data_IF_126486287202
#
_entry.id   IF_126486287202
#
_cell.length_a   1.000
_cell.length_b   1.000
_cell.length_c   1.000
_cell.angle_alpha   90.00
_cell.angle_beta   90.00
_cell.angle_gamma   90.00
#
_symmetry.space_group_name_H-M   'P 1'
#
loop_
_entity.id
_entity.type
_entity.pdbx_description
1 polymer ?
#
# COMPACT_ATOMS: atom_id res chain seq x y z
N UNK A 1 -26.99 -17.35 -31.51
CA UNK A 1 -25.53 -17.35 -30.94
C UNK A 1 -25.12 -16.05 -30.75
N UNK A 2 -25.38 -15.41 -29.63
CA UNK A 2 -24.65 -13.64 -29.63
C UNK A 2 -23.56 -13.98 -29.67
N UNK A 3 -22.65 -13.29 -30.27
CA UNK A 3 -21.59 -12.32 -29.70
C UNK A 3 -21.52 -12.22 -28.46
N UNK A 4 -20.79 -12.98 -27.73
CA UNK A 4 -20.08 -12.53 -26.43
C UNK A 4 -19.06 -10.92 -26.24
N UNK A 5 -19.80 -10.03 -26.22
CA UNK A 5 -18.65 -9.62 -26.34
C UNK A 5 -17.83 -9.15 -25.32
N UNK A 6 -16.73 -9.60 -25.02
CA UNK A 6 -15.43 -9.02 -23.96
C UNK A 6 -15.77 -7.64 -23.31
N UNK A 7 -16.05 -7.57 -21.71
CA UNK A 7 -15.32 -6.38 -20.99
C UNK A 7 -14.28 -5.99 -21.07
N UNK A 8 -13.71 -4.90 -21.74
CA UNK A 8 -12.67 -4.25 -21.99
C UNK A 8 -12.17 -3.54 -20.82
N UNK A 9 -11.15 -3.82 -20.13
CA UNK A 9 -10.72 -2.91 -18.94
C UNK A 9 -9.09 -1.78 -19.53
N UNK A 10 -9.59 -0.73 -19.89
CA UNK A 10 -7.86 -0.10 -19.83
C UNK A 10 -7.23 -0.51 -18.94
N UNK A 11 -6.36 -0.51 -18.34
CA UNK A 11 -5.25 -0.84 -17.13
C UNK A 11 -3.88 0.22 -17.32
N UNK A 12 -3.96 1.05 -16.21
CA UNK A 12 -3.18 1.77 -16.41
C UNK A 12 -1.99 1.56 -15.55
N UNK A 13 -0.77 1.13 -16.34
CA UNK A 13 0.31 0.68 -15.67
C UNK A 13 1.93 1.35 -15.74
N UNK A 14 1.81 2.18 -14.37
CA UNK A 14 3.10 2.56 -13.81
C UNK A 14 4.07 1.88 -13.58
N UNK A 15 5.54 2.47 -13.57
CA UNK A 15 6.70 1.20 -13.15
C UNK A 15 7.62 1.74 -12.27
N UNK A 16 7.35 0.73 -11.71
CA UNK A 16 8.68 0.76 -10.59
C UNK A 16 10.16 0.08 -10.94
N UNK A 17 11.41 0.53 -10.16
CA UNK A 17 12.61 -0.03 -10.73
C UNK A 17 12.57 -1.37 -9.82
N UNK A 18 12.18 -0.92 -7.94
CA UNK A 18 12.18 -1.61 -7.64
C UNK A 18 11.01 -2.92 -7.33
N UNK A 19 9.69 -3.02 -7.94
CA UNK A 19 8.64 -3.82 -8.22
C UNK A 19 8.08 -3.84 -9.79
N UNK A 20 9.33 -4.48 -10.23
CA UNK A 20 8.82 -4.63 -11.61
C UNK A 20 7.79 -5.34 -12.09
N UNK A 21 6.96 -5.97 -11.58
CA UNK A 21 5.83 -7.43 -11.37
C UNK A 21 5.09 -7.11 -11.41
N UNK A 22 4.70 -5.70 -10.00
CA UNK A 22 3.83 -5.02 -10.10
C UNK A 22 2.67 -5.24 -10.89
N UNK A 23 2.34 -4.95 -11.84
CA UNK A 23 1.37 -5.06 -12.83
C UNK A 23 0.98 -6.97 -13.57
N UNK A 24 2.23 -7.68 -13.88
CA UNK A 24 1.95 -9.08 -13.90
C UNK A 24 1.05 -9.67 -12.26
N UNK A 25 1.84 -9.07 -11.38
CA UNK A 25 1.06 -9.96 -9.89
C UNK A 25 -0.05 -9.68 -10.12
N UNK A 26 -0.52 -8.53 -10.25
CA UNK A 26 -2.05 -7.92 -9.99
C UNK A 26 -2.78 -8.72 -11.08
N UNK A 27 -2.48 -8.52 -12.68
CA UNK A 27 -3.61 -9.27 -13.21
C UNK A 27 -3.50 -10.89 -12.84
N UNK A 28 -2.48 -11.31 -12.92
CA UNK A 28 -2.47 -12.48 -12.23
C UNK A 28 -3.31 -13.05 -10.42
N UNK A 29 -3.28 -12.41 -9.71
CA UNK A 29 -3.77 -12.03 -8.87
C UNK A 29 -5.11 -12.04 -9.23
N UNK A 30 -5.70 -11.68 -9.97
CA UNK A 30 -7.26 -10.79 -10.49
C UNK A 30 -8.10 -12.30 -11.43
N UNK A 31 -7.29 -12.85 -12.13
CA UNK A 31 -7.31 -13.98 -12.84
C UNK A 31 -7.52 -15.68 -12.12
N UNK A 32 -6.71 -15.68 -11.31
CA UNK A 32 -6.77 -16.25 -10.03
C UNK A 32 -8.17 -16.85 -9.43
N UNK A 33 -8.59 -15.50 -9.08
CA UNK A 33 -10.41 -15.21 -7.96
C UNK A 33 -11.20 -15.67 -9.64
N UNK A 34 -11.15 -15.77 -10.82
CA UNK A 34 -12.04 -15.53 -11.63
C UNK A 34 -11.94 -17.22 -12.15
N UNK A 35 -12.96 -18.24 -12.30
CA UNK A 35 -13.27 -19.31 -13.22
C UNK A 35 -12.83 -18.83 -14.35
N UNK A 36 -12.38 -20.21 -14.83
CA UNK A 36 -11.35 -20.31 -16.44
C UNK A 36 -12.74 -19.93 -17.07
N UNK A 37 -13.52 -20.01 -17.29
CA UNK A 37 -14.81 -20.61 -18.62
C UNK A 37 -15.08 -18.64 -18.34
N UNK A 38 -14.69 -17.88 -17.86
CA UNK A 38 -14.95 -16.53 -17.93
C UNK A 38 -13.88 -15.86 -17.99
N UNK A 39 -12.79 -16.31 -17.89
CA UNK A 39 -11.20 -15.32 -18.16
C UNK A 39 -11.17 -14.45 -19.70
N UNK A 40 -12.36 -15.40 -20.63
CA UNK A 40 -12.41 -14.46 -21.94
C UNK A 40 -13.29 -13.63 -21.30
N UNK A 41 -14.06 -12.78 -20.63
CA UNK A 41 -15.31 -12.21 -20.66
C UNK A 41 -14.20 -11.08 -20.77
N UNK A 42 -13.11 -10.65 -19.99
CA UNK A 42 -11.92 -9.91 -19.82
C UNK A 42 -10.98 -9.56 -20.23
N UNK A 43 -10.86 -8.48 -21.46
CA UNK A 43 -9.95 -8.14 -22.18
C UNK A 43 -8.89 -6.96 -21.68
N UNK A 44 -7.83 -7.28 -20.92
CA UNK A 44 -6.97 -5.95 -20.49
C UNK A 44 -5.99 -5.56 -21.28
N UNK A 45 -6.19 -3.81 -21.55
CA UNK A 45 -5.59 -3.35 -22.55
C UNK A 45 -4.56 -2.41 -21.99
N UNK A 46 -3.43 -2.60 -21.20
CA UNK A 46 -2.39 -1.88 -20.76
C UNK A 46 -2.04 -0.52 -21.16
N UNK A 47 -1.81 0.33 -20.53
CA UNK A 47 -1.44 1.74 -21.00
C UNK A 47 -0.67 2.22 -20.20
N UNK A 48 1.17 2.38 -20.47
CA UNK A 48 2.13 3.10 -19.63
C UNK A 48 1.70 3.85 -19.33
N UNK A 49 1.68 4.52 -17.97
CA UNK A 49 2.05 5.97 -17.53
C UNK A 49 2.81 6.29 -16.57
N UNK A 50 4.24 6.07 -16.91
CA UNK A 50 5.55 6.42 -16.47
C UNK A 50 5.31 5.87 -14.97
N UNK A 51 5.40 7.16 -13.99
CA UNK A 51 6.00 6.91 -12.87
C UNK A 51 4.49 7.48 -11.97
N UNK A 52 2.94 7.71 -12.66
CA UNK A 52 1.84 7.75 -12.46
C UNK A 52 1.63 9.21 -12.17
N UNK A 53 2.20 10.36 -12.88
CA UNK A 53 1.69 11.59 -12.58
C UNK A 53 0.76 11.98 -13.07
N UNK A 54 0.38 13.17 -12.71
CA UNK A 54 -1.29 13.65 -13.22
C UNK A 54 -1.33 13.29 -15.05
N UNK A 55 -0.34 13.99 -15.54
CA UNK A 55 -0.59 14.56 -16.73
C UNK A 55 -0.64 13.52 -17.64
N UNK A 56 0.82 12.40 -17.27
CA UNK A 56 0.34 11.03 -17.92
C UNK A 56 -0.61 10.22 -18.20
N UNK A 57 -1.36 10.01 -16.59
CA UNK A 57 -2.54 9.24 -16.66
C UNK A 57 -3.19 9.42 -17.08
N UNK A 58 -4.03 11.38 -16.94
CA UNK A 58 -4.84 12.06 -17.58
C UNK A 58 -4.63 11.51 -18.95
N UNK A 59 -3.68 11.71 -19.91
CA UNK A 59 -3.42 11.70 -21.11
C UNK A 59 -3.81 9.99 -21.56
N UNK A 60 -3.34 9.12 -20.55
CA UNK A 60 -3.46 7.47 -20.88
C UNK A 60 -5.19 7.47 -20.21
N UNK A 61 -5.84 8.22 -19.84
CA UNK A 61 -7.10 7.26 -19.33
C UNK A 61 -8.06 8.31 -20.69
N UNK A 62 -7.61 9.16 -21.06
CA UNK A 62 -8.32 10.03 -22.35
C UNK A 62 -8.10 9.47 -23.88
N UNK A 63 -7.07 8.38 -23.73
CA UNK A 63 -6.64 7.90 -25.24
C UNK A 63 -7.74 6.14 -24.79
N UNK A 64 -7.02 5.54 -23.35
CA UNK A 64 -8.08 4.26 -23.33
C UNK A 64 -9.71 4.60 -23.53
N UNK A 65 -10.07 5.38 -23.02
CA UNK A 65 -11.64 5.57 -23.33
C UNK A 65 -12.08 5.97 -24.76
N UNK A 66 -11.52 6.80 -25.51
CA UNK A 66 -11.72 7.63 -26.85
C UNK A 66 -11.33 6.24 -27.96
N UNK A 67 -9.69 5.58 -27.66
CA UNK A 67 -9.35 4.91 -29.03
C UNK A 67 -10.08 3.41 -29.09
N UNK A 68 -9.34 3.21 -27.45
CA UNK A 68 -9.68 1.51 -27.19
C UNK A 68 -10.74 1.31 -26.84
N UNK A 69 -11.99 2.15 -26.81
CA UNK A 69 -13.42 2.55 -25.70
C UNK A 69 -13.51 1.60 -25.29
N UNK A 70 -12.71 1.45 -24.36
CA UNK A 70 -12.99 0.57 -22.88
C UNK A 70 -14.34 0.77 -21.87
N UNK A 71 -14.33 -0.33 -21.39
CA UNK A 71 -15.51 -0.24 -20.94
C UNK A 71 -15.43 0.04 -19.17
N UNK A 72 -14.08 -0.06 -18.57
CA UNK A 72 -13.67 0.00 -17.30
C UNK A 72 -12.09 0.42 -17.68
N UNK A 73 -11.93 1.47 -16.79
CA UNK A 73 -10.57 2.25 -16.62
C UNK A 73 -10.01 1.78 -15.38
N UNK A 74 -9.05 1.22 -14.93
CA UNK A 74 -8.52 0.34 -13.67
C UNK A 74 -7.05 1.29 -14.20
N UNK A 75 -6.20 0.17 -13.04
CA UNK A 75 -4.60 0.23 -12.78
C UNK A 75 -4.33 1.35 -11.71
N UNK A 76 -3.19 1.32 -11.42
CA UNK A 76 -2.65 2.14 -10.28
C UNK A 76 -2.88 3.33 -10.66
N UNK A 77 -3.66 4.42 -9.81
CA UNK A 77 -3.57 5.53 -9.30
C UNK A 77 -3.78 6.02 -8.23
N UNK A 78 -2.68 7.26 -7.79
CA UNK A 78 -2.59 7.72 -6.79
C UNK A 78 -4.05 8.74 -6.25
N UNK A 79 -4.25 8.53 -4.88
CA UNK A 79 -5.47 9.60 -4.53
C UNK A 79 -5.35 11.19 -4.99
N UNK A 80 -3.92 11.94 -5.20
CA UNK A 80 -3.71 13.18 -5.71
C UNK A 80 -4.07 13.04 -7.00
N UNK A 81 -4.17 12.11 -8.24
CA UNK A 81 -4.18 12.30 -9.01
C UNK A 81 -6.18 11.57 -9.79
N UNK A 82 -6.48 10.65 -8.67
CA UNK A 82 -7.97 10.66 -9.12
C UNK A 82 -8.23 12.03 -9.34
N UNK A 83 -8.43 13.43 -8.86
CA UNK A 83 -9.59 14.17 -9.09
C UNK A 83 -9.67 14.86 -10.58
N UNK A 84 -7.99 14.34 -11.22
CA UNK A 84 -8.04 15.25 -12.38
C UNK A 84 -8.99 14.20 -13.68
N UNK A 85 -9.00 12.57 -13.15
CA UNK A 85 -9.48 11.35 -14.07
C UNK A 85 -10.46 10.91 -13.92
N UNK A 86 -11.10 11.75 -12.99
CA UNK A 86 -12.91 11.50 -12.54
C UNK A 86 -13.71 11.73 -13.44
N UNK A 87 -13.42 13.06 -14.32
CA UNK A 87 -14.13 13.91 -14.88
C UNK A 87 -14.40 12.97 -16.22
N UNK A 88 -13.53 12.60 -16.75
CA UNK A 88 -13.65 12.26 -17.94
C UNK A 88 -14.16 10.43 -17.98
N UNK A 89 -14.03 10.12 -16.98
CA UNK A 89 -14.81 9.02 -17.16
C UNK A 89 -16.48 8.90 -16.70
N UNK A 90 -16.47 9.72 -15.81
CA UNK A 90 -18.16 10.09 -15.76
C UNK A 90 -19.16 11.04 -16.17
N UNK A 91 -18.07 11.79 -17.27
CA UNK A 91 -18.64 12.23 -18.38
C UNK A 91 -18.91 11.02 -19.35
N UNK A 92 -18.19 10.20 -19.53
CA UNK A 92 -18.19 8.75 -20.29
C UNK A 92 -19.60 8.00 -19.52
N UNK A 93 -19.74 7.96 -18.61
CA UNK A 93 -20.68 6.77 -17.98
C UNK A 93 -19.80 5.61 -17.94
N UNK A 94 -18.72 5.64 -17.67
CA UNK A 94 -17.52 4.50 -17.42
C UNK A 94 -17.55 4.11 -15.88
N UNK A 95 -17.20 3.15 -15.77
CA UNK A 95 -16.57 2.30 -14.80
C UNK A 95 -14.86 2.77 -14.23
N UNK A 96 -14.45 3.35 -12.94
CA UNK A 96 -13.55 3.80 -12.73
C UNK A 96 -13.20 2.58 -11.27
N UNK A 97 -11.80 1.85 -11.52
CA UNK A 97 -11.54 0.53 -10.32
C UNK A 97 -10.26 1.20 -9.99
N UNK A 98 -9.75 1.55 -8.77
CA UNK A 98 -8.29 2.03 -9.16
C UNK A 98 -7.94 0.97 -8.11
N UNK A 99 -5.73 1.30 -8.04
CA UNK A 99 -5.50 0.35 -7.30
C UNK A 99 -4.49 1.51 -6.37
N UNK A 100 -3.81 1.51 -4.94
CA UNK A 100 -3.21 1.76 -4.49
C UNK A 100 -2.04 1.73 -3.76
N UNK A 101 -0.83 1.32 -2.70
CA UNK A 101 -0.66 0.49 -2.01
C UNK A 101 -0.48 1.64 -0.27
N UNK A 102 -1.32 2.73 -0.44
CA UNK A 102 -2.06 3.25 0.70
C UNK A 102 -1.13 4.54 1.19
N UNK A 103 -0.07 5.03 0.36
CA UNK A 103 1.18 6.16 0.44
C UNK A 103 -0.11 7.22 0.81
N UNK A 104 -0.88 7.84 0.11
CA UNK A 104 -1.84 8.81 0.52
C UNK A 104 -3.37 7.99 0.98
N UNK A 105 -3.27 8.83 2.22
CA UNK A 105 -5.31 8.51 2.89
C UNK A 105 -6.08 9.36 1.87
N UNK A 106 -7.00 8.18 1.81
CA UNK A 106 -8.62 8.85 0.77
C UNK A 106 -9.20 10.27 1.32
N UNK A 107 -9.89 11.07 0.23
CA UNK A 107 -10.54 12.10 0.94
C UNK A 107 -11.22 11.24 1.60
N UNK A 108 -12.29 12.53 2.83
CA UNK A 108 -12.54 12.63 3.28
C UNK A 108 -14.03 12.76 2.93
N UNK A 109 -14.24 13.46 2.13
CA UNK A 109 -15.57 13.91 1.23
C UNK A 109 -15.33 12.68 -0.25
N UNK A 110 -16.58 12.53 -0.59
CA UNK A 110 -17.11 11.64 -1.21
C UNK A 110 -16.85 12.59 -2.72
N UNK A 111 -16.00 11.47 -3.22
CA UNK A 111 -15.18 12.11 -4.71
C UNK A 111 -16.28 11.53 -6.08
N UNK A 112 -16.89 10.70 -6.25
CA UNK A 112 -17.47 9.98 -7.43
C UNK A 112 -18.11 8.91 -7.00
N UNK A 113 -19.70 8.35 -7.85
CA UNK A 113 -20.25 7.21 -7.93
C UNK A 113 -19.73 6.57 -8.69
N UNK A 114 -18.65 7.14 -9.65
CA UNK A 114 -18.35 5.91 -10.65
C UNK A 114 -17.30 5.14 -10.51
N UNK A 115 -16.62 6.01 -9.73
CA UNK A 115 -14.80 5.30 -8.67
C UNK A 115 -15.05 4.97 -7.98
N UNK A 116 -14.18 3.67 -7.98
CA UNK A 116 -14.20 2.70 -6.43
C UNK A 116 -12.48 2.39 -7.03
N UNK A 117 -12.06 1.86 -5.27
CA UNK A 117 -10.60 1.82 -4.92
C UNK A 117 -10.36 0.87 -4.12
N UNK A 118 -8.92 -0.19 -4.69
CA UNK A 118 -8.90 -1.20 -3.83
C UNK A 118 -7.10 -0.91 -3.44
N UNK A 119 -7.26 -0.14 -2.06
CA UNK A 119 -6.09 0.34 -1.50
C UNK A 119 -5.15 -0.86 -0.76
N UNK A 120 -4.20 -0.75 -0.66
CA UNK A 120 -3.49 -1.67 0.10
C UNK A 120 -3.49 -0.82 2.02
N UNK A 121 -4.02 0.60 1.75
CA UNK A 121 -3.84 1.11 3.12
C UNK A 121 -3.11 1.12 3.88
N UNK A 122 -1.47 1.22 3.29
CA UNK A 122 -0.63 0.74 4.26
C UNK A 122 -0.60 1.99 5.73
N UNK A 123 -0.92 2.95 5.20
CA UNK A 123 -0.74 4.42 6.24
C UNK A 123 -1.86 3.80 7.37
N UNK A 124 -2.46 2.74 7.65
CA UNK A 124 -3.17 2.20 8.44
C UNK A 124 -2.40 1.73 9.15
N UNK A 125 -1.56 0.56 8.98
CA UNK A 125 -0.55 -0.01 9.64
C UNK A 125 0.11 1.04 10.02
N UNK A 126 0.66 2.37 9.46
CA UNK A 126 2.32 3.22 9.94
C UNK A 126 1.45 3.66 11.43
N UNK A 127 0.07 4.13 11.13
CA UNK A 127 -1.12 4.91 12.58
C UNK A 127 -1.17 3.74 13.63
N UNK A 128 -1.21 2.72 13.54
CA UNK A 128 -1.52 1.42 14.42
C UNK A 128 -0.07 1.28 14.67
N UNK A 129 1.11 1.81 14.29
CA UNK A 129 2.56 1.06 14.53
C UNK A 129 3.23 2.35 15.21
N UNK A 130 2.53 3.85 15.00
CA UNK A 130 2.60 4.80 15.74
C UNK A 130 2.16 4.45 17.15
N UNK A 131 0.38 4.38 17.05
CA UNK A 131 0.07 3.85 18.65
C UNK A 131 0.98 3.02 19.19
N UNK A 132 1.44 2.29 19.16
CA UNK A 132 1.55 0.95 19.49
C UNK A 132 3.15 1.17 20.33
N UNK A 133 3.95 1.74 19.38
CA UNK A 133 5.19 2.29 19.80
C UNK A 133 5.41 2.98 20.77
N UNK A 134 4.37 4.20 20.77
CA UNK A 134 4.31 5.11 21.87
C UNK A 134 3.78 4.63 23.03
N UNK A 135 2.53 3.86 23.23
CA UNK A 135 2.05 2.87 24.20
C UNK A 135 3.46 1.84 24.94
N UNK A 136 3.56 1.46 24.47
CA UNK A 136 4.76 0.40 24.56
C UNK A 136 6.15 1.42 24.99
N UNK A 137 6.91 2.31 24.61
CA UNK A 137 8.27 2.68 24.77
C UNK A 137 7.84 4.31 25.29
N UNK A 138 6.95 5.09 25.05
CA UNK A 138 7.04 6.13 25.83
C UNK A 138 7.42 7.33 25.36
N UNK A 139 7.97 8.62 26.37
CA UNK A 139 7.90 9.95 26.17
C UNK A 139 8.51 10.61 24.84
N UNK A 140 9.67 9.71 24.18
CA UNK A 140 10.11 10.82 23.15
C UNK A 140 10.23 9.89 21.84
N UNK A 141 9.22 9.98 20.77
CA UNK A 141 9.71 9.16 19.63
C UNK A 141 10.64 10.52 18.78
N UNK A 142 11.56 9.45 17.89
CA UNK A 142 12.18 9.66 16.97
C UNK A 142 11.62 9.34 15.20
N UNK A 143 11.23 9.88 13.75
CA UNK A 143 11.04 9.21 12.83
C UNK A 143 12.54 9.74 11.96
N UNK A 144 13.14 9.24 11.44
CA UNK A 144 13.88 8.90 10.56
C UNK A 144 13.04 8.41 8.80
N UNK A 145 13.79 9.27 8.08
CA UNK A 145 13.06 8.83 6.91
C UNK A 145 14.08 9.98 5.61
N UNK A 146 13.84 9.57 4.53
CA UNK A 146 14.63 10.57 2.98
C UNK A 146 13.20 11.77 2.96
N UNK A 147 13.93 12.63 2.43
CA UNK A 147 12.87 13.29 1.77
C UNK A 147 11.54 12.82 0.83
N UNK A 148 12.00 11.71 -0.12
CA UNK A 148 10.60 11.27 -1.09
C UNK A 148 10.31 10.35 -0.06
N UNK A 149 9.90 9.61 1.01
CA UNK A 149 8.90 8.95 1.74
C UNK A 149 8.43 9.99 2.58
N UNK A 150 9.11 11.18 3.05
CA UNK A 150 8.85 12.28 4.00
C UNK A 150 7.57 13.22 3.18
N UNK A 151 7.25 12.89 1.82
CA UNK A 151 6.31 13.55 0.43
C UNK A 151 4.95 12.89 1.24
N UNK A 152 4.85 11.17 1.44
CA UNK A 152 4.13 11.13 2.20
C UNK A 152 3.04 10.65 3.06
N UNK A 153 2.31 9.92 2.88
CA UNK A 153 1.37 10.61 4.53
C UNK A 153 1.78 9.11 5.64
N UNK A 154 2.77 8.25 5.09
CA UNK A 154 2.70 7.47 6.08
C UNK A 154 3.50 8.13 7.31
N UNK A 155 4.07 8.86 7.44
CA UNK A 155 4.89 9.22 8.25
C UNK A 155 4.25 10.00 9.36
N UNK A 156 3.36 11.16 8.76
CA UNK A 156 1.90 11.32 9.72
C UNK A 156 1.12 10.92 10.43
N UNK A 157 0.54 9.56 9.69
CA UNK A 157 -0.07 8.25 10.00
C UNK A 157 0.69 7.66 11.16
N UNK A 158 1.59 7.47 11.47
CA UNK A 158 2.47 7.14 12.42
C UNK A 158 2.12 8.10 13.43
N UNK A 159 2.81 9.64 12.69
CA UNK A 159 3.05 10.73 14.04
C UNK A 159 1.28 10.79 14.75
N UNK A 160 0.64 10.51 14.32
CA UNK A 160 -1.02 11.11 14.41
C UNK A 160 -1.03 9.88 15.80
N UNK A 161 -0.60 8.93 15.06
CA UNK A 161 -1.53 7.02 16.19
C UNK A 161 -0.58 7.45 17.16
N UNK A 162 0.65 7.82 17.29
CA UNK A 162 1.12 8.26 17.86
C UNK A 162 0.82 9.39 19.31
N UNK A 163 0.82 10.48 18.73
CA UNK A 163 -0.15 11.45 19.27
C UNK A 163 -1.82 11.20 19.80
N UNK A 164 -2.18 10.05 19.20
CA UNK A 164 -3.03 9.60 19.75
C UNK A 164 -3.33 9.03 21.34
N UNK A 165 -2.04 7.93 21.71
CA UNK A 165 -1.33 7.31 22.22
C UNK A 165 -0.88 8.10 23.30
N UNK A 166 -0.91 9.52 22.97
CA UNK A 166 -0.61 10.60 24.11
C UNK A 166 1.04 11.47 24.34
N UNK A 167 1.20 11.57 22.65
CA UNK A 167 2.62 11.67 22.46
C UNK A 167 2.39 13.47 22.24
N UNK A 168 3.45 14.23 23.17
CA UNK A 168 3.16 15.50 22.80
C UNK A 168 4.54 16.16 21.77
N UNK A 169 5.09 15.23 21.90
CA UNK A 169 6.36 15.50 20.53
C UNK A 169 6.93 14.75 19.66
N UNK A 170 7.42 14.77 18.37
CA UNK A 170 8.41 13.75 18.23
C UNK A 170 9.07 14.66 16.96
N UNK A 171 10.33 13.96 17.52
CA UNK A 171 11.85 14.67 16.43
C UNK A 171 11.75 14.10 15.02
N UNK A 172 11.71 14.85 13.91
CA UNK A 172 11.26 14.34 12.77
C UNK A 172 13.15 14.73 12.02
N UNK A 173 13.51 13.39 11.15
CA UNK A 173 14.98 13.60 10.84
C UNK A 173 14.60 13.03 9.08
N UNK A 174 14.80 14.35 8.35
CA UNK A 174 14.78 14.23 7.15
C UNK A 174 15.85 14.06 5.96
N UNK A 175 16.29 13.21 5.80
CA UNK A 175 17.88 13.12 5.23
C UNK A 175 17.33 13.85 3.96
N UNK A 176 18.67 14.31 3.61
CA UNK A 176 18.68 15.24 2.08
C UNK A 176 18.66 14.34 0.70
N UNK A 177 17.94 14.97 -0.38
CA UNK A 177 18.63 14.44 -1.26
C UNK A 177 19.94 14.61 -1.88
N UNK A 178 20.33 13.77 -2.10
CA UNK A 178 22.12 13.85 -3.11
C UNK A 178 21.75 12.95 -4.46
N UNK A 179 21.65 13.33 -5.58
CA UNK A 179 21.70 12.82 -6.86
C UNK A 179 23.05 12.32 -6.78
N UNK A 180 23.32 10.84 -7.25
CA UNK A 180 24.40 10.60 -7.88
C UNK A 180 25.07 9.94 -6.79
N UNK A 181 24.97 10.23 -4.98
CA UNK A 181 25.83 9.35 -4.48
C UNK A 181 24.45 8.62 -3.44
N UNK A 182 25.08 7.84 -2.42
CA UNK A 182 24.56 7.14 -1.74
C UNK A 182 23.47 8.27 -0.80
N UNK A 183 22.27 8.10 -0.69
CA UNK A 183 21.54 9.19 -0.26
C UNK A 183 21.81 9.06 1.58
N UNK A 184 22.33 7.85 2.13
CA UNK A 184 22.34 7.78 3.68
C UNK A 184 23.89 7.90 4.25
N UNK A 185 24.63 7.89 3.41
CA UNK A 185 26.28 7.64 3.83
C UNK A 185 26.96 8.69 3.90
N UNK A 186 27.49 9.32 5.01
CA UNK A 186 28.21 10.70 5.39
C UNK A 186 26.85 11.37 5.88
N UNK A 187 25.84 11.06 5.92
CA UNK A 187 24.76 11.73 6.17
C UNK A 187 23.94 11.29 7.79
N UNK A 188 23.79 9.94 7.63
CA UNK A 188 23.11 9.12 8.73
C UNK A 188 24.20 9.31 10.03
N UNK A 189 25.25 8.98 10.46
CA UNK A 189 26.56 8.92 10.88
C UNK A 189 25.96 10.35 11.94
N UNK A 190 26.50 11.43 11.37
CA UNK A 190 26.34 13.06 12.24
C UNK A 190 24.80 12.92 13.14
N UNK A 191 23.67 12.43 11.93
CA UNK A 191 22.47 12.41 12.77
C UNK A 191 22.18 11.47 13.67
N UNK A 192 22.85 9.81 13.80
CA UNK A 192 22.82 9.08 15.00
C UNK A 192 24.15 9.37 16.16
N UNK A 193 24.34 10.40 16.30
CA UNK A 193 25.35 11.21 17.02
C UNK A 193 24.63 12.26 17.69
N UNK A 194 23.09 12.51 16.68
CA UNK A 194 22.65 13.84 17.79
C UNK A 194 21.38 12.90 18.42
N UNK A 195 20.68 11.90 17.74
CA UNK A 195 19.98 10.71 18.49
C UNK A 195 20.78 10.10 19.96
N UNK A 196 22.24 10.39 19.78
CA UNK A 196 22.71 9.41 20.96
C UNK A 196 22.28 10.91 22.16
N UNK A 197 22.40 11.98 21.58
CA UNK A 197 22.16 12.99 22.67
C UNK A 197 20.82 13.41 22.94
N UNK A 198 19.55 13.30 22.20
CA UNK A 198 18.56 13.37 22.08
C UNK A 198 17.81 11.81 22.83
N UNK A 199 18.12 10.95 22.77
CA UNK A 199 17.85 9.60 23.61
C UNK A 199 16.28 9.44 23.24
N UNK A 200 16.05 9.55 22.78
CA UNK A 200 14.58 9.01 22.06
C UNK A 200 14.44 7.37 22.43
N UNK A 201 13.46 7.31 23.17
CA UNK A 201 12.89 6.19 23.42
C UNK A 201 12.15 5.48 22.62
N UNK A 202 12.56 5.24 21.41
CA UNK A 202 12.37 4.60 19.70
C UNK A 202 12.86 5.02 19.16
N UNK A 203 12.81 4.20 17.65
CA UNK A 203 13.22 5.33 16.62
C UNK A 203 12.39 4.46 15.57
N UNK A 204 11.32 5.34 14.96
CA UNK A 204 10.69 4.96 13.43
C UNK A 204 11.75 4.92 12.56
N UNK A 205 11.68 4.26 11.57
CA UNK A 205 12.44 4.24 10.20
C UNK A 205 11.65 4.13 9.12
N UNK A 206 11.48 4.99 8.12
CA UNK A 206 10.78 4.63 6.65
C UNK A 206 12.24 4.62 5.44
N UNK A 207 12.54 3.63 5.05
CA UNK A 207 13.33 3.49 3.77
C UNK A 207 13.27 2.52 2.98
N UNK A 208 13.34 2.34 1.45
CA UNK A 208 12.87 1.76 0.17
C UNK A 208 14.40 1.03 -0.59
N UNK A 209 14.45 0.03 -0.56
CA UNK A 209 14.87 -0.69 -1.60
C UNK A 209 16.52 -0.79 -1.19
N UNK A 210 17.73 -0.25 -1.32
CA UNK A 210 18.92 -0.39 -1.62
C UNK A 210 19.03 1.03 -0.18
N UNK A 211 18.55 1.89 0.50
CA UNK A 211 18.44 2.73 1.22
C UNK A 211 18.29 1.82 2.73
N UNK A 212 17.31 1.23 2.67
CA UNK A 212 16.65 0.20 3.46
C UNK A 212 18.24 -0.71 4.16
N UNK A 213 18.91 -1.02 3.25
CA UNK A 213 20.43 -1.95 3.66
C UNK A 213 20.93 -1.20 4.48
N UNK A 214 21.41 -0.30 3.49
CA UNK A 214 22.34 0.63 4.06
C UNK A 214 21.90 1.35 5.45
N UNK A 215 20.56 1.56 5.83
CA UNK A 215 20.19 2.20 6.65
C UNK A 215 20.48 0.96 8.12
N UNK A 216 19.87 -0.36 7.85
CA UNK A 216 20.70 -1.45 8.81
C UNK A 216 21.93 -1.52 9.44
N UNK A 217 22.81 -1.36 7.91
CA UNK A 217 24.17 -1.49 8.34
C UNK A 217 24.81 -0.52 9.05
N UNK A 218 24.36 0.47 8.84
CA UNK A 218 24.84 1.82 9.81
C UNK A 218 24.36 1.67 11.01
N UNK A 219 23.14 1.46 10.97
CA UNK A 219 22.24 1.32 12.51
C UNK A 219 22.67 0.13 13.42
N UNK A 220 23.15 -1.03 12.96
CA UNK A 220 23.80 -1.56 13.68
C UNK A 220 25.34 -1.38 14.09
N UNK A 221 26.51 -0.45 13.13
CA UNK A 221 27.31 -0.02 13.31
C UNK A 221 27.75 0.93 14.38
N UNK A 222 26.23 2.21 14.05
CA UNK A 222 26.32 2.54 15.43
C UNK A 222 26.08 2.23 16.83
N UNK A 223 26.26 1.32 16.98
CA UNK A 223 26.23 0.48 18.25
C UNK A 223 23.92 0.79 18.89
N UNK A 224 23.59 1.84 18.22
CA UNK A 224 22.09 2.42 18.51
C UNK A 224 20.75 0.55 18.60
N UNK A 225 21.26 0.15 18.18
CA UNK A 225 20.61 -0.84 17.62
C UNK A 225 20.31 -2.27 18.90
N UNK A 226 21.33 -1.82 20.13
CA UNK A 226 21.52 -2.45 21.31
C UNK A 226 21.14 -1.55 22.50
N UNK A 227 20.32 -0.01 22.48
CA UNK A 227 20.02 0.54 23.21
C UNK A 227 18.83 1.08 23.03
N UNK A 228 18.04 1.82 21.49
CA UNK A 228 16.76 1.89 21.69
C UNK A 228 16.38 1.04 20.53
N UNK A 229 14.98 0.89 20.58
CA UNK A 229 14.50 0.18 19.95
C UNK A 229 13.44 0.52 18.11
N UNK A 230 14.18 -0.54 17.69
CA UNK A 230 13.72 0.08 15.82
C UNK A 230 12.48 -0.37 15.59
N UNK A 231 11.36 0.84 15.13
CA UNK A 231 10.45 0.52 14.45
C UNK A 231 10.41 0.69 13.32
N UNK A 232 9.51 0.09 12.15
CA UNK A 232 10.83 0.07 10.68
C UNK A 232 8.91 -0.09 9.72
N UNK A 233 9.20 0.69 8.50
CA UNK A 233 7.76 0.37 7.81
C UNK A 233 7.88 -0.96 7.14
N UNK A 234 6.28 -1.24 6.59
CA UNK A 234 6.38 -2.77 6.17
C UNK A 234 7.41 -2.86 5.05
N UNK A 235 7.55 -1.62 4.35
CA UNK A 235 8.85 -2.20 3.00
C UNK A 235 10.07 -2.98 3.65
N UNK A 236 10.59 -2.14 5.17
CA UNK A 236 11.74 -2.38 5.60
C UNK A 236 11.58 -3.93 6.07
N UNK A 237 10.44 -4.32 6.44
CA UNK A 237 10.32 -5.27 6.49
C UNK A 237 9.66 -6.26 5.82
N UNK A 238 9.69 -6.35 4.97
CA UNK A 238 9.73 -7.27 3.74
C UNK A 238 10.76 -8.37 3.97
N UNK A 239 10.15 -9.53 3.26
CA UNK A 239 11.08 -10.89 3.28
C UNK A 239 12.59 -10.63 2.58
N UNK A 240 11.85 -9.94 1.47
CA UNK A 240 13.39 -9.35 0.53
C UNK A 240 14.08 -8.40 0.53
N UNK A 241 14.42 -7.49 2.11
CA UNK A 241 14.59 -6.82 2.75
C UNK A 241 15.49 -7.59 3.37
N UNK A 242 14.93 -8.39 4.39
CA UNK A 242 15.13 -8.67 5.61
C UNK A 242 16.16 -10.12 5.70
N UNK A 243 15.82 -10.75 4.22
CA UNK A 243 16.78 -11.67 3.67
C UNK A 243 18.32 -11.41 3.20
N UNK A 244 18.04 -10.31 3.19
CA UNK A 244 19.81 -9.50 2.52
C UNK A 244 19.87 -8.74 3.68
N UNK A 245 20.05 -8.81 4.86
CA UNK A 245 20.07 -8.11 6.17
C UNK A 245 20.32 -9.29 7.30
N UNK A 246 19.91 -10.75 6.78
CA UNK A 246 19.80 -11.66 7.67
C UNK A 246 21.03 -11.66 8.65
N UNK A 247 22.58 -11.31 8.08
CA UNK A 247 23.53 -11.59 9.33
C UNK A 247 23.83 -10.33 9.95
N UNK A 248 23.09 -9.83 10.54
CA UNK A 248 22.78 -8.81 11.38
C UNK A 248 22.21 -9.30 12.41
N UNK A 249 22.75 -8.86 13.80
CA UNK A 249 22.09 -9.18 15.17
C UNK A 249 21.09 -7.79 15.44
N UNK A 250 19.69 -8.20 15.04
CA UNK A 250 18.95 -6.88 15.27
C UNK A 250 17.35 -7.66 15.42
N UNK A 251 16.95 -6.43 16.66
CA UNK A 251 15.32 -7.25 16.75
C UNK A 251 14.71 -5.72 16.37
N UNK A 252 13.68 -5.93 15.95
CA UNK A 252 12.75 -4.63 14.88
C UNK A 252 11.50 -4.96 15.35
N UNK A 253 10.50 -4.19 15.27
CA UNK A 253 8.97 -4.08 15.25
C UNK A 253 8.60 -3.43 14.10
N UNK A 254 7.35 -3.92 13.60
CA UNK A 254 7.01 -3.40 12.44
C UNK A 254 5.37 -3.98 12.11
N UNK A 255 4.33 -3.21 11.51
CA UNK A 255 2.94 -3.73 11.35
C UNK A 255 3.03 -4.47 9.89
N UNK A 256 1.58 -5.47 10.00
CA UNK A 256 1.39 -6.06 9.00
C UNK A 256 0.22 -6.15 8.60
N UNK A 257 -0.77 -5.69 7.97
CA UNK A 257 -2.13 -6.21 6.86
C UNK A 257 -2.42 -7.40 6.58
N UNK A 258 -1.42 -8.04 6.34
CA UNK A 258 -1.72 -9.27 5.94
C UNK A 258 -0.61 -10.19 6.06
N UNK A 259 -1.11 -11.43 6.40
CA UNK A 259 0.18 -12.57 7.22
C UNK A 259 -0.01 -13.31 5.90
N UNK A 260 1.20 -13.60 5.11
CA UNK A 260 1.07 -14.99 4.21
C UNK A 260 0.67 -16.30 4.64
N UNK A 261 1.43 -16.59 6.31
CA UNK A 261 1.28 -17.67 7.29
C UNK A 261 0.21 -17.73 8.15
N UNK A 262 -0.72 -16.69 7.89
CA UNK A 262 -2.30 -17.14 8.28
C UNK A 262 -2.90 -18.60 7.83
N UNK A 263 -3.57 -18.78 8.53
CA UNK A 263 -4.37 -20.63 8.98
C UNK A 263 -5.78 -20.19 8.23
N UNK A 264 -5.67 -19.07 8.08
CA UNK A 264 -7.45 -18.77 7.93
C UNK A 264 -7.53 -19.16 6.38
N UNK A 265 -8.91 -19.74 6.20
CA UNK A 265 -9.26 -20.65 4.78
C UNK A 265 -9.51 -19.43 3.51
N UNK A 266 -10.13 -18.38 3.93
CA UNK A 266 -9.59 -17.13 2.55
C UNK A 266 -7.91 -17.26 2.06
N UNK A 267 -7.50 -17.39 2.91
CA UNK A 267 -5.79 -17.09 2.50
C UNK A 267 -5.37 -17.99 2.18
N UNK A 268 -5.46 -19.24 2.51
CA UNK A 268 -5.22 -20.63 2.21
C UNK A 268 -5.76 -20.91 0.66
N UNK A 269 -6.92 -20.60 0.25
CA UNK A 269 -7.12 -20.56 -1.13
C UNK A 269 -6.83 -19.56 -1.59
N UNK A 270 -6.56 -18.27 -1.32
CA UNK A 270 -5.69 -17.39 -2.31
C UNK A 270 -4.62 -17.90 -2.87
N UNK A 271 -3.36 -18.29 -1.82
CA UNK A 271 -2.50 -19.15 -2.40
C UNK A 271 -2.62 -20.28 -3.02
N UNK A 272 -3.58 -21.00 -2.88
CA UNK A 272 -3.84 -22.22 -3.95
C UNK A 272 -4.11 -21.80 -4.93
N UNK A 273 -4.99 -20.74 -5.49
CA UNK A 273 -5.37 -20.26 -6.48
C UNK A 273 -4.74 -19.58 -7.47
N UNK A 274 -3.88 -18.87 -6.58
CA UNK A 274 -2.70 -18.10 -7.46
C UNK A 274 -1.34 -18.97 -7.76
N UNK A 275 -1.33 -20.18 -6.76
CA UNK A 275 -0.18 -20.96 -7.12
C UNK A 275 -0.48 -22.03 -8.48
N UNK A 276 -1.77 -22.16 -8.67
CA UNK A 276 -2.27 -22.97 -9.35
C UNK A 276 -2.40 -22.31 -10.96
N UNK A 277 -2.48 -21.06 -10.79
CA UNK A 277 -2.52 -20.29 -12.36
C UNK A 277 -1.82 -19.86 -12.55
N UNK A 278 -0.72 -19.28 -11.57
CA UNK A 278 0.69 -18.53 -12.22
C UNK A 278 1.60 -18.94 -11.61
N UNK A 279 1.82 -20.14 -10.95
CA UNK A 279 3.32 -20.65 -10.05
C UNK A 279 3.77 -19.86 -9.40
N UNK A 280 3.34 -18.53 -9.25
CA UNK A 280 4.09 -17.35 -8.19
C UNK A 280 4.01 -17.55 -6.66
N UNK A 281 4.84 -17.36 -5.82
CA UNK A 281 4.33 -16.98 -4.46
C UNK A 281 3.66 -15.42 -4.63
N UNK A 282 2.47 -15.57 -3.91
CA UNK A 282 1.69 -14.61 -3.78
C UNK A 282 2.36 -13.29 -3.25
N UNK A 283 2.48 -12.31 -3.57
CA UNK A 283 2.40 -11.38 -2.98
C UNK A 283 1.62 -10.01 -2.90
N UNK A 284 1.53 -8.51 -2.62
CA UNK A 284 0.96 -7.56 -2.16
C UNK A 284 0.23 -7.20 -3.25
N UNK A 285 0.73 -7.49 -4.37
CA UNK A 285 -0.18 -6.89 -5.83
C UNK A 285 -0.80 -8.04 -6.25
N UNK A 286 -0.53 -8.83 -6.28
CA UNK A 286 -1.36 -10.30 -6.33
C UNK A 286 -2.63 -10.47 -5.54
N UNK A 287 -2.47 -9.93 -4.21
CA UNK A 287 -3.29 -9.78 -3.52
C UNK A 287 -4.37 -8.23 -3.34
N UNK A 288 -4.31 -8.03 -4.05
CA UNK A 288 -4.86 -6.66 -4.66
C UNK A 288 -5.64 -7.05 -5.64
N UNK A 289 -4.77 -7.80 -6.95
CA UNK A 289 -5.67 -8.33 -7.80
C UNK A 289 -6.62 -9.20 -7.33
N UNK A 290 -6.34 -10.19 -6.29
CA UNK A 290 -7.44 -11.36 -6.05
C UNK A 290 -8.83 -10.81 -5.46
N UNK A 291 -8.43 -9.67 -4.82
CA UNK A 291 -9.32 -9.05 -3.98
C UNK A 291 -10.46 -8.84 -5.23
N UNK A 292 -9.67 -8.20 -5.93
CA UNK A 292 -10.67 -7.43 -7.40
C UNK A 292 -11.24 -8.57 -7.77
N UNK A 293 -10.68 -9.62 -8.38
CA UNK A 293 -10.91 -10.69 -9.13
C UNK A 293 -12.38 -11.35 -8.03
N UNK A 294 -12.22 -11.32 -6.47
CA UNK A 294 -13.73 -12.06 -5.93
C UNK A 294 -14.45 -11.03 -6.24
N UNK A 295 -14.59 -9.94 -6.40
CA UNK A 295 -15.97 -9.11 -6.82
C UNK A 295 -16.08 -8.63 -7.99
N UNK A 296 -15.33 -9.07 -9.11
CA UNK A 296 -15.50 -9.42 -10.26
C UNK A 296 -16.14 -10.68 -10.38
N UNK A 297 -15.72 -11.75 -10.03
CA UNK A 297 -16.55 -12.86 -9.96
C UNK A 297 -18.26 -13.00 -9.44
N UNK A 298 -17.99 -12.40 -8.48
CA UNK A 298 -19.91 -12.17 -8.02
C UNK A 298 -20.84 -11.34 -9.08
N UNK A 299 -19.92 -10.39 -9.85
CA UNK A 299 -20.90 -9.50 -10.62
C UNK A 299 -20.82 -10.13 -12.35
N UNK A 300 -20.30 -11.55 -12.56
CA UNK A 300 -20.43 -11.94 -13.98
C UNK A 300 -21.26 -11.76 -14.27
N UNK A 301 -22.76 -11.72 -13.57
CA UNK A 301 -24.40 -12.12 -14.32
C UNK A 301 -24.41 -10.68 -14.76
N UNK A 302 -24.23 -10.30 -14.13
CA UNK A 302 -24.33 -8.51 -14.60
C UNK A 302 -23.40 -7.71 -15.48
N UNK A 303 -21.94 -8.09 -15.84
CA UNK A 303 -20.92 -7.94 -16.98
C UNK A 303 -21.39 -8.33 -18.15
N UNK A 304 -21.88 -9.91 -18.15
CA UNK A 304 -22.67 -10.31 -19.32
C UNK A 304 -23.67 -9.71 -19.81
N UNK A 305 -24.51 -9.07 -19.01
CA UNK A 305 -25.87 -8.12 -19.59
C UNK A 305 -25.38 -7.00 -19.65
N UNK A 306 -23.93 -6.82 -19.27
CA UNK A 306 -23.25 -5.15 -19.28
C UNK A 306 -24.12 -3.88 -18.62
N UNK A 307 -25.25 -4.98 -17.63
CA UNK A 307 -25.73 -3.83 -16.52
C UNK A 307 -25.09 -2.74 -15.73
N UNK A 308 -24.60 -1.63 -16.64
CA UNK A 308 -23.77 -1.10 -15.69
C UNK A 308 -24.20 -0.21 -14.69
N UNK A 309 -25.19 -0.35 -14.59
CA UNK A 309 -26.28 0.74 -13.44
C UNK A 309 -26.24 -0.42 -11.90
N UNK A 310 -26.57 -1.71 -12.41
CA UNK A 310 -26.54 -2.61 -10.94
C UNK A 310 -24.81 -2.84 -11.19
N UNK A 311 -23.62 -3.16 -11.51
CA UNK A 311 -22.69 -3.14 -11.77
C UNK A 311 -21.96 -2.33 -10.47
N UNK A 312 -22.43 -0.71 -10.71
CA UNK A 312 -22.07 0.30 -9.81
C UNK A 312 -22.74 0.55 -8.89
N UNK A 313 -24.20 0.03 -8.82
CA UNK A 313 -24.97 0.09 -6.81
C UNK A 313 -23.99 -1.08 -6.04
N UNK A 314 -24.15 -2.35 -6.85
CA UNK A 314 -23.14 -3.32 -6.50
C UNK A 314 -21.93 -3.68 -5.69
N UNK A 315 -21.11 -2.37 -6.37
CA UNK A 315 -19.95 -2.10 -5.60
C UNK A 315 -19.20 -1.02 -4.51
N UNK A 316 -21.02 -0.55 -4.44
CA UNK A 316 -20.98 0.01 -3.30
C UNK A 316 -21.55 -0.50 -2.23
N UNK A 317 -21.71 -1.56 -2.07
CA UNK A 317 -22.62 -2.23 -0.92
C UNK A 317 -21.39 -3.85 -0.55
N UNK A 318 -21.09 -4.41 -2.04
CA UNK A 318 -20.60 -5.49 -2.03
C UNK A 318 -19.22 -5.59 -0.78
N UNK A 319 -18.87 -6.59 0.09
CA UNK A 319 -18.04 -6.92 1.17
C UNK A 319 -17.43 -8.48 0.73
N UNK A 320 -16.51 -8.37 0.11
CA UNK A 320 -15.89 -9.63 0.01
C UNK A 320 -15.01 -9.79 1.32
N UNK A 321 -15.04 -11.49 1.18
CA UNK A 321 -13.76 -12.39 2.56
C UNK A 321 -12.77 -12.34 2.14
N UNK A 322 -11.44 -11.22 1.93
CA UNK A 322 -10.72 -11.50 1.32
C UNK A 322 -9.61 -12.52 2.80
N UNK A 323 -8.09 -12.21 1.84
CA UNK A 323 -6.96 -13.14 2.74
C UNK A 323 -6.75 -12.00 3.78
N UNK A 324 -7.53 -11.40 3.64
CA UNK A 324 -6.90 -10.00 5.27
C UNK A 324 -7.74 -9.46 5.77
N UNK A 325 -9.38 -11.08 5.79
CA UNK A 325 -10.21 -10.24 5.84
C UNK A 325 -11.50 -9.41 4.87
N UNK A 326 -12.73 -9.20 5.93
CA UNK A 326 -13.80 -7.82 4.79
C UNK A 326 -13.05 -7.21 4.13
N UNK A 327 -13.51 -6.93 2.79
CA UNK A 327 -13.15 -6.06 1.96
C UNK A 327 -14.22 -5.07 1.14
N UNK A 328 -14.44 -3.74 1.61
CA UNK A 328 -15.22 -3.20 0.53
C UNK A 328 -14.46 -2.09 -1.20
N UNK A 329 -14.79 -1.77 -1.82
CA UNK A 329 -14.30 -1.16 -3.02
C UNK A 329 -15.17 0.25 -2.77
N UNK A 330 -15.80 0.41 -2.17
CA UNK A 330 -16.28 2.26 -1.82
C UNK A 330 -15.98 2.52 -0.51
N UNK A 331 -15.55 3.84 -0.55
CA UNK A 331 -14.68 4.69 0.56
C UNK A 331 -16.15 5.37 1.21
N UNK A 332 -16.35 5.03 2.06
CA UNK A 332 -17.38 5.30 2.88
C UNK A 332 -17.11 5.54 4.26
N UNK A 333 -17.92 5.77 5.23
CA UNK A 333 -17.63 5.68 7.11
C UNK A 333 -17.94 4.69 7.76
N UNK A 334 -18.60 3.89 6.69
CA UNK A 334 -19.03 2.69 7.02
C UNK A 334 -17.86 1.74 6.82
N UNK A 335 -17.03 1.77 6.35
CA UNK A 335 -15.69 0.64 5.69
C UNK A 335 -14.85 0.44 6.90
N UNK A 336 -14.90 -1.16 6.72
CA UNK A 336 -14.03 -2.03 7.42
C UNK A 336 -13.29 -1.61 7.71
N UNK A 337 -12.56 -1.79 9.26
CA UNK A 337 -11.01 -1.38 9.26
C UNK A 337 -9.93 -2.35 8.99
N UNK A 338 -9.16 -2.53 8.44
CA UNK A 338 -7.98 -3.77 8.38
C UNK A 338 -7.63 -4.27 9.61
N UNK A 339 -7.74 -5.78 9.70
CA UNK A 339 -6.93 -5.99 10.55
C UNK A 339 -5.38 -6.17 10.33
N UNK A 340 -4.84 -5.68 11.76
CA UNK A 340 -3.71 -5.30 11.37
C UNK A 340 -2.73 -6.10 12.64
N UNK A 341 -1.82 -6.55 12.47
CA UNK A 341 -1.04 -7.26 13.56
C UNK A 341 0.36 -6.19 13.76
N UNK A 342 0.65 -6.50 14.78
CA UNK A 342 2.30 -5.75 15.17
C UNK A 342 2.89 -7.03 15.62
N UNK A 343 3.91 -6.58 14.77
CA UNK A 343 5.27 -8.00 14.38
C UNK A 343 6.55 -7.73 15.18
N UNK A 344 6.74 -8.66 16.21
CA UNK A 344 8.18 -8.48 16.36
C UNK A 344 9.28 -9.45 15.59
N UNK A 345 10.33 -8.76 15.27
CA UNK A 345 11.13 -9.71 14.18
C UNK A 345 12.15 -9.52 14.67
N UNK A 346 13.17 -10.67 14.87
CA UNK A 346 14.03 -11.06 15.63
C UNK A 346 14.90 -12.21 14.34
N UNK A 347 16.46 -11.55 14.35
CA UNK A 347 17.45 -12.25 13.68
C UNK A 347 18.53 -13.04 14.84
N UNK A 348 18.65 -14.29 14.01
CA UNK A 348 19.63 -14.93 15.08
C UNK A 348 19.93 -16.17 13.80
N UNK A 349 21.43 -16.44 13.71
CA UNK A 349 22.49 -17.38 12.39
C UNK A 349 21.91 -17.69 11.64
N UNK A 350 21.67 -16.37 10.77
CA UNK A 350 21.50 -15.89 9.32
C UNK A 350 20.05 -16.35 9.69
N UNK A 351 19.38 -16.22 10.44
CA UNK A 351 17.70 -16.78 9.74
C UNK A 351 16.98 -15.30 10.75
N UNK A 352 15.55 -15.04 9.93
CA UNK A 352 14.93 -14.10 10.06
C UNK A 352 13.68 -14.46 10.65
N UNK A 353 13.08 -14.33 11.69
CA UNK A 353 12.20 -14.73 12.63
C UNK A 353 10.76 -13.12 12.58
N UNK A 354 10.04 -14.06 12.16
CA UNK A 354 8.39 -12.67 12.26
C UNK A 354 7.56 -13.33 13.39
N UNK A 355 7.17 -12.73 14.31
CA UNK A 355 6.02 -13.27 15.72
C UNK A 355 5.58 -12.40 15.74
N UNK A 356 3.73 -12.45 15.51
CA UNK A 356 2.72 -11.31 15.83
C UNK A 356 3.22 -11.17 17.30
N UNK A 357 3.06 -10.00 18.18
CA UNK A 357 3.06 -10.13 19.10
C UNK A 357 1.98 -8.97 20.15
N UNK A 358 1.11 -8.64 19.15
CA UNK A 358 0.16 -7.66 19.24
C UNK A 358 -0.99 -7.88 18.40
N UNK A 359 -2.05 -6.97 18.64
CA UNK A 359 -2.88 -6.64 17.71
C UNK A 359 -2.78 -5.05 17.65
N UNK A 360 -2.97 -4.34 16.14
CA UNK A 360 -2.69 -2.77 15.80
C UNK A 360 -4.12 -2.60 16.08
N UNK A 361 -4.41 -0.92 16.66
CA UNK A 361 -5.16 -0.25 16.59
C UNK A 361 -5.75 0.52 14.82
N UNK A 362 -6.68 0.20 13.95
CA UNK A 362 -6.60 0.64 12.88
C UNK A 362 -7.23 2.55 13.27
N UNK A 363 -6.86 3.05 12.59
CA UNK A 363 -7.54 4.78 12.64
C UNK A 363 -9.31 4.49 11.98
N UNK A 364 -10.50 4.66 12.58
CA UNK A 364 -11.89 4.99 12.10
C UNK A 364 -11.85 5.84 10.71
N UNK A 365 -12.58 5.76 9.98
CA UNK A 365 -12.65 6.49 8.80
C UNK A 365 -13.32 8.02 8.81
N UNK A 366 -14.13 7.82 9.69
CA UNK A 366 -14.78 9.51 10.04
C UNK A 366 -13.81 10.28 11.13
N UNK A 367 -12.64 9.76 11.45
CA UNK A 367 -11.79 10.30 12.42
C UNK A 367 -11.32 11.48 12.08
N UNK A 368 -11.25 12.62 13.08
CA UNK A 368 -10.62 14.05 13.09
C UNK A 368 -9.03 14.06 12.35
N UNK A 369 -8.50 12.94 12.53
CA UNK A 369 -7.25 12.65 12.37
C UNK A 369 -6.80 13.03 10.86
N UNK A 370 -7.70 12.80 9.82
CA UNK A 370 -7.32 12.40 8.61
C UNK A 370 -7.40 14.13 7.87
N UNK A 371 -8.55 14.99 8.77
CA UNK A 371 -8.02 16.07 7.92
C UNK A 371 -6.18 16.92 8.60
N UNK A 372 -5.82 16.64 9.62
CA UNK A 372 -4.58 16.83 9.75
C UNK A 372 -3.46 15.74 9.17
N UNK A 373 -3.56 14.77 8.75
CA UNK A 373 -2.59 14.08 7.74
C UNK A 373 -2.60 15.01 6.59
N UNK A 374 -3.74 15.14 5.76
CA UNK A 374 -4.23 15.44 4.47
C UNK A 374 -3.30 17.45 5.00
N UNK A 375 -3.43 18.26 5.62
CA UNK A 375 -3.23 19.61 6.25
C UNK A 375 -1.35 19.57 6.17
N UNK A 376 -0.96 18.54 6.79
CA UNK A 376 0.41 18.38 7.42
C UNK A 376 1.28 17.63 6.16
N UNK A 377 1.01 17.29 5.18
CA UNK A 377 1.80 16.78 4.08
C UNK A 377 1.03 17.07 2.69
N UNK A 378 1.40 18.51 2.17
CA UNK A 378 1.34 19.05 1.18
C UNK A 378 2.12 19.22 -0.09
N UNK A 379 2.91 17.48 -0.30
CA UNK A 379 3.77 17.56 -1.32
C UNK A 379 3.33 17.54 -2.59
N UNK A 380 4.35 17.72 -3.94
CA UNK A 380 3.87 17.33 -5.18
C UNK A 380 4.18 15.62 -5.92
N UNK A 381 4.69 15.02 -4.13
CA UNK A 381 4.50 13.49 -5.06
C UNK A 381 3.51 13.33 -5.30
N UNK A 382 3.51 12.27 -6.78
CA UNK A 382 1.81 11.76 -7.08
C UNK A 382 1.74 9.99 -7.55
N UNK A 383 3.17 9.68 -7.26
CA UNK A 383 3.05 8.24 -7.84
C UNK A 383 2.16 7.16 -6.62
N UNK A 384 1.59 6.30 -7.61
CA UNK A 384 0.83 5.19 -6.60
C UNK A 384 1.39 4.35 -5.76
N UNK A 385 2.42 4.18 -5.94
CA UNK A 385 3.38 3.31 -4.92
C UNK A 385 4.50 4.07 -3.89
N UNK A 386 4.62 3.65 -3.38
CA UNK A 386 6.36 4.00 -2.55
C UNK A 386 7.58 3.36 -3.19
N UNK A 387 8.89 3.20 -3.21
CA UNK A 387 9.94 3.10 -3.81
C UNK A 387 10.05 3.37 -5.27
N UNK A 388 10.73 4.28 -6.05
CA UNK A 388 10.77 4.89 -7.10
C UNK A 388 12.43 3.94 -7.59
#
# INVERSE_FOLDING_TARGET
>A
MSMNQNIKIGFLAPYSSIYPDMVPSLVSGFYSAIPEKYHQLFQIFPEYVGQGGDKATTEAVNKLLNFNRVDIVSGFVSYKVLPSVIPSIENRQKLGLFFDVGEYIPYTHHISDSVFNNSFQMWQSQFSLGYWAHQKYGEKGAVIMPIYDGGYHLQSAFRQGAIMAGASNMDMYILKYQPGASQLKGQIEGLFDEIKKTQPTYIHSLFCGSEALEFYYEYCKSGLNNKIPLVVSAHMSSDDILNQVSNLDLNLYSASMWNYHSKDKANIEFKHKVNQFAGQKPDLYTLLGYETGLVFERLIPEFQKKDWSEIKKRLKTEIIDGPRGKRSFFLNSEYATPLIDIEKIGFANNQVTKIVIDQGRALEYNSLAYEKIHKENVSGWQNPYLCV
#
